data_IF_041014852442
#
_entry.id   IF_041014852442
#
_cell.length_a   1.000
_cell.length_b   1.000
_cell.length_c   1.000
_cell.angle_alpha   90.00
_cell.angle_beta   90.00
_cell.angle_gamma   90.00
#
_symmetry.space_group_name_H-M   'P 1'
#
loop_
_entity.id
_entity.type
_entity.pdbx_description
1 polymer ?
#
# COMPACT_ATOMS: atom_id res chain seq x y z
N UNK A 1 47.58 15.79 -9.85
CA UNK A 1 46.35 16.17 -9.16
C UNK A 1 45.00 15.77 -9.68
N UNK A 2 44.06 14.71 -9.19
CA UNK A 2 42.78 14.35 -9.18
C UNK A 2 42.12 13.33 -8.30
N UNK A 3 41.60 14.11 -7.51
CA UNK A 3 40.66 13.39 -6.80
C UNK A 3 39.72 12.53 -6.82
N UNK A 4 39.94 11.44 -6.45
CA UNK A 4 38.73 10.54 -6.88
C UNK A 4 37.77 10.83 -5.76
N UNK A 5 36.34 10.77 -7.06
CA UNK A 5 34.76 11.03 -6.48
C UNK A 5 34.60 10.27 -5.35
N UNK A 6 34.31 10.47 -4.39
CA UNK A 6 33.56 9.36 -3.36
C UNK A 6 32.18 9.06 -3.64
N UNK A 7 32.08 7.56 -3.84
CA UNK A 7 30.78 7.32 -4.54
C UNK A 7 29.69 7.31 -3.17
N UNK A 8 28.55 8.20 -2.94
CA UNK A 8 27.80 8.24 -1.86
C UNK A 8 27.23 7.12 -2.19
N UNK A 9 27.19 6.01 -1.13
CA UNK A 9 26.52 4.78 -1.18
C UNK A 9 25.54 5.20 0.07
N UNK A 10 24.40 5.26 -0.60
CA UNK A 10 22.98 5.05 0.67
C UNK A 10 22.66 3.75 1.10
N UNK A 11 23.51 3.71 1.98
CA UNK A 11 23.49 2.57 2.87
C UNK A 11 21.87 2.44 3.04
N UNK A 12 20.91 1.40 2.33
CA UNK A 12 19.39 1.06 2.85
C UNK A 12 19.90 0.09 3.55
N UNK A 13 19.90 0.57 5.02
CA UNK A 13 19.98 0.04 6.07
C UNK A 13 19.26 -1.71 5.78
N UNK A 14 19.91 -2.91 5.70
CA UNK A 14 19.15 -4.27 5.42
C UNK A 14 18.13 -4.32 6.13
N UNK A 15 16.34 -3.74 6.69
CA UNK A 15 15.57 -4.50 7.09
C UNK A 15 14.98 -5.84 6.51
N UNK A 16 15.21 -6.81 7.34
CA UNK A 16 14.99 -8.57 6.90
C UNK A 16 13.40 -7.89 6.06
N UNK A 17 13.78 -8.96 5.03
CA UNK A 17 12.41 -8.32 3.70
C UNK A 17 11.46 -9.47 4.79
N UNK A 18 10.74 -8.64 5.21
CA UNK A 18 8.96 -9.05 6.34
C UNK A 18 8.57 -9.76 5.12
N UNK A 19 8.23 -11.21 6.21
CA UNK A 19 7.89 -12.25 5.49
C UNK A 19 6.47 -11.97 5.93
N UNK A 20 5.52 -12.34 4.68
CA UNK A 20 4.26 -12.45 5.08
C UNK A 20 3.39 -13.81 5.93
N UNK A 21 3.33 -13.97 6.95
CA UNK A 21 3.07 -15.55 7.58
C UNK A 21 1.35 -15.03 7.89
N UNK A 22 0.70 -14.23 8.17
CA UNK A 22 -0.93 -14.52 8.32
C UNK A 22 -1.72 -14.47 6.76
N UNK A 23 -2.46 -15.95 6.82
CA UNK A 23 -3.58 -16.01 5.87
C UNK A 23 -4.41 -15.60 6.23
N UNK A 24 -4.94 -14.78 5.21
CA UNK A 24 -6.84 -14.35 5.26
C UNK A 24 -7.47 -14.48 3.67
N UNK A 25 -8.75 -15.21 3.56
CA UNK A 25 -9.59 -15.42 3.07
C UNK A 25 -11.06 -15.22 3.48
N UNK A 26 -11.58 -14.46 2.57
CA UNK A 26 -12.88 -14.08 2.15
C UNK A 26 -13.54 -15.01 1.33
N UNK A 27 -14.88 -15.60 1.65
CA UNK A 27 -16.09 -15.85 0.33
C UNK A 27 -16.38 -14.27 -0.43
N UNK A 28 -16.41 -14.39 -1.74
CA UNK A 28 -17.42 -13.86 -1.96
C UNK A 28 -18.45 -13.86 -3.28
N UNK A 29 -19.57 -13.35 -3.58
CA UNK A 29 -20.55 -13.75 -3.93
C UNK A 29 -20.42 -13.54 -5.87
N UNK A 30 -21.30 -14.29 -6.45
CA UNK A 30 -20.98 -14.57 -7.71
C UNK A 30 -21.05 -12.83 -8.52
N UNK A 31 -21.57 -12.23 -8.57
CA UNK A 31 -21.61 -10.90 -8.99
C UNK A 31 -20.41 -10.11 -8.51
N UNK A 32 -19.97 -9.82 -7.01
CA UNK A 32 -18.72 -9.75 -6.52
C UNK A 32 -17.29 -9.73 -7.25
N UNK A 33 -17.50 -11.42 -7.33
CA UNK A 33 -16.60 -11.97 -8.45
C UNK A 33 -16.77 -11.74 -9.90
N UNK A 34 -18.07 -11.69 -10.20
CA UNK A 34 -17.37 -11.22 -11.79
C UNK A 34 -17.27 -9.42 -11.83
N UNK A 35 -17.64 -8.97 -11.11
CA UNK A 35 -16.99 -7.36 -10.78
C UNK A 35 -15.99 -7.21 -10.47
N UNK A 36 -14.91 -7.99 -10.00
CA UNK A 36 -13.53 -8.37 -9.78
C UNK A 36 -13.25 -8.87 -10.96
N UNK A 37 -13.00 -9.97 -11.58
CA UNK A 37 -12.82 -10.62 -12.40
C UNK A 37 -12.66 -9.07 -13.82
N UNK A 38 -13.38 -8.72 -14.32
CA UNK A 38 -14.18 -7.31 -15.01
C UNK A 38 -12.77 -6.03 -15.03
N UNK A 39 -12.59 -5.85 -13.74
CA UNK A 39 -11.53 -4.98 -12.90
C UNK A 39 -10.49 -5.86 -13.51
N UNK A 40 -10.01 -6.27 -12.83
CA UNK A 40 -8.30 -7.28 -13.19
C UNK A 40 -8.42 -7.37 -14.46
N UNK A 41 -9.60 -7.43 -15.60
CA UNK A 41 -9.34 -7.91 -16.62
C UNK A 41 -9.09 -6.44 -17.57
N UNK A 42 -9.67 -5.74 -16.85
CA UNK A 42 -9.96 -3.98 -17.98
C UNK A 42 -8.29 -3.49 -17.27
N UNK A 43 -7.92 -3.32 -16.33
CA UNK A 43 -6.75 -2.88 -15.63
C UNK A 43 -5.32 -3.57 -16.34
N UNK A 44 -5.53 -4.81 -17.07
CA UNK A 44 -4.54 -6.03 -16.90
C UNK A 44 -3.75 -6.56 -15.98
N UNK A 45 -4.42 -6.26 -14.63
CA UNK A 45 -3.79 -7.20 -13.49
C UNK A 45 -2.93 -8.12 -13.30
N UNK A 46 -2.13 -8.29 -12.98
CA UNK A 46 -0.91 -9.50 -13.39
C UNK A 46 -1.33 -10.26 -11.80
N UNK A 47 -1.34 -9.73 -11.20
CA UNK A 47 -1.32 -10.31 -9.67
C UNK A 47 -2.67 -9.79 -8.83
N UNK A 48 -3.39 -10.33 -9.06
CA UNK A 48 -4.96 -10.10 -8.06
C UNK A 48 -4.26 -10.11 -6.73
N UNK A 49 -3.93 -10.92 -5.85
CA UNK A 49 -3.73 -10.96 -4.34
C UNK A 49 -2.69 -9.92 -3.56
N UNK A 50 -2.05 -9.37 -4.47
CA UNK A 50 -1.02 -7.96 -4.82
C UNK A 50 -2.20 -6.88 -4.16
N UNK A 51 -3.12 -6.63 -5.43
CA UNK A 51 -3.64 -5.27 -6.05
C UNK A 51 -4.97 -5.61 -4.81
N UNK A 52 -5.51 -6.83 -4.01
CA UNK A 52 -6.43 -6.84 -3.35
C UNK A 52 -5.99 -6.38 -2.01
N UNK A 53 -4.84 -6.56 -1.74
CA UNK A 53 -3.66 -6.12 -0.57
C UNK A 53 -3.62 -4.79 -0.26
N UNK A 54 -3.03 -4.45 -1.30
CA UNK A 54 -2.83 -3.06 -1.59
C UNK A 54 -4.69 -2.02 -1.44
N UNK A 55 -5.59 -2.48 -1.88
CA UNK A 55 -6.57 -2.11 -2.07
C UNK A 55 -7.38 -2.27 -0.62
N UNK A 56 -7.45 -2.74 0.11
CA UNK A 56 -7.56 -3.60 1.20
C UNK A 56 -6.69 -2.79 2.50
N UNK A 57 -5.34 -2.21 2.30
CA UNK A 57 -4.50 -1.60 3.27
C UNK A 57 -4.69 -0.08 2.91
N UNK A 58 -5.07 0.16 1.76
CA UNK A 58 -5.18 1.73 1.51
C UNK A 58 -6.28 2.01 2.07
N UNK A 59 -7.63 1.55 2.09
CA UNK A 59 -8.77 1.59 2.76
C UNK A 59 -8.26 1.61 4.06
N UNK A 60 -8.02 0.51 5.13
CA UNK A 60 -7.74 0.80 6.38
C UNK A 60 -6.78 1.97 6.49
N UNK A 61 -5.67 2.23 6.08
CA UNK A 61 -4.74 3.16 6.29
C UNK A 61 -5.48 4.88 5.79
N UNK A 62 -6.40 4.45 5.47
CA UNK A 62 -7.31 5.94 5.26
C UNK A 62 -8.04 6.28 6.12
N UNK A 63 -9.35 5.32 6.45
CA UNK A 63 -9.81 5.36 7.61
C UNK A 63 -9.05 5.47 8.92
N UNK A 64 -8.28 5.14 9.25
CA UNK A 64 -7.76 4.88 10.26
C UNK A 64 -6.44 6.56 10.23
N UNK A 65 -6.31 6.91 9.35
CA UNK A 65 -5.98 8.91 9.11
C UNK A 65 -6.76 9.47 9.12
N UNK A 66 -8.26 9.27 8.94
CA UNK A 66 -9.66 10.02 9.32
C UNK A 66 -10.17 10.27 10.69
N UNK A 67 -9.79 8.97 11.23
CA UNK A 67 -10.23 8.76 12.32
C UNK A 67 -9.46 9.05 13.39
N UNK A 68 -8.18 9.14 13.25
CA UNK A 68 -7.07 9.39 14.37
C UNK A 68 -7.30 11.20 14.95
N UNK A 69 -7.53 11.22 16.15
CA UNK A 69 -7.83 12.75 16.58
C UNK A 69 -6.23 12.75 16.67
N UNK A 70 -6.53 14.44 15.74
CA UNK A 70 -5.19 14.94 15.56
C UNK A 70 -5.74 16.79 16.35
N UNK A 71 -4.65 17.02 16.88
CA UNK A 71 -4.46 17.66 18.19
C UNK A 71 -5.73 19.33 16.83
N UNK A 72 -5.47 19.44 16.16
CA UNK A 72 -6.11 20.72 15.03
C UNK A 72 -6.51 19.69 14.04
N UNK A 73 -7.85 20.24 13.82
CA UNK A 73 -8.39 19.53 12.56
C UNK A 73 -8.22 20.46 11.36
N UNK A 74 -7.81 19.80 9.81
CA UNK A 74 -7.55 20.40 9.18
C UNK A 74 -7.40 21.80 8.81
N UNK A 75 -8.69 22.47 8.88
CA UNK A 75 -9.29 23.88 8.79
C UNK A 75 -8.24 24.87 9.67
N UNK A 76 -8.19 24.46 10.84
CA UNK A 76 -7.20 25.05 11.66
C UNK A 76 -5.30 25.43 11.08
N UNK A 77 -5.19 24.31 10.44
CA UNK A 77 -3.55 24.13 10.48
C UNK A 77 -3.10 24.88 9.19
N UNK A 78 -4.38 25.53 8.05
CA UNK A 78 -4.34 26.33 7.16
C UNK A 78 -4.35 27.54 7.23
N UNK A 79 -4.54 28.10 8.16
CA UNK A 79 -4.71 29.30 8.48
C UNK A 79 -3.37 30.35 8.69
#
# INVERSE_FOLDING_TARGET
>A
MSKAKKKHTVECGSRPALVRNNRVAFMLNDEEMKAVNRFVAKYKIQNKSKWMRETLMSSIFRQLSEDYPTLFAEYEMKR
#
